data_IF_928743412425
#
_entry.id   IF_928743412425
#
_cell.length_a   1.000
_cell.length_b   1.000
_cell.length_c   1.000
_cell.angle_alpha   90.00
_cell.angle_beta   90.00
_cell.angle_gamma   90.00
#
_symmetry.space_group_name_H-M   'P 1'
#
loop_
_entity.id
_entity.type
_entity.pdbx_description
1 polymer ?
#
# COMPACT_ATOMS: atom_id res chain seq x y z
N UNK A 1 9.73 8.50 -7.39
CA UNK A 1 9.70 7.04 -7.45
C UNK A 1 9.62 7.44 -9.09
N UNK A 2 9.25 7.90 -10.00
CA UNK A 2 9.30 7.29 -11.58
C UNK A 2 10.77 8.50 -11.55
N UNK A 3 11.80 7.89 -11.73
CA UNK A 3 12.70 7.83 -12.76
C UNK A 3 13.15 6.56 -13.52
N UNK A 4 13.44 7.13 -15.23
CA UNK A 4 13.24 6.24 -15.94
C UNK A 4 13.56 4.87 -15.52
N UNK A 5 14.49 3.98 -14.60
CA UNK A 5 14.72 2.70 -14.15
C UNK A 5 13.44 1.82 -13.26
N UNK A 6 12.62 2.74 -12.57
CA UNK A 6 11.81 1.98 -11.80
C UNK A 6 10.55 2.08 -12.36
N UNK A 7 9.31 1.07 -12.55
CA UNK A 7 7.72 0.82 -12.79
C UNK A 7 7.44 0.57 -11.49
N UNK A 8 6.58 1.69 -11.16
CA UNK A 8 5.73 1.96 -10.44
C UNK A 8 4.37 2.38 -10.96
N UNK A 9 3.52 1.43 -9.97
CA UNK A 9 1.48 1.81 -9.91
C UNK A 9 1.18 2.09 -9.10
N UNK A 10 0.29 2.78 -8.78
CA UNK A 10 -0.64 3.28 -7.26
C UNK A 10 -2.32 2.78 -7.19
N UNK A 11 -2.68 2.12 -6.61
CA UNK A 11 -4.30 1.82 -6.60
C UNK A 11 -4.41 2.60 -5.30
N UNK A 12 -5.27 3.04 -5.47
CA UNK A 12 -6.28 4.19 -4.42
C UNK A 12 -7.35 4.04 -4.36
N UNK A 13 -7.77 2.91 -3.64
CA UNK A 13 -9.11 2.93 -2.30
C UNK A 13 -10.05 3.52 -1.75
N UNK A 14 -10.80 4.29 -2.82
CA UNK A 14 -11.73 5.53 -2.27
C UNK A 14 -12.52 5.06 -1.38
N UNK A 15 -13.14 3.97 -1.81
CA UNK A 15 -13.88 3.09 -0.95
C UNK A 15 -13.13 1.82 -0.46
N UNK A 16 -13.06 1.07 0.96
CA UNK A 16 -12.37 0.24 1.52
C UNK A 16 -13.69 -1.25 1.77
N UNK A 17 -14.98 -0.98 1.44
CA UNK A 17 -15.36 -1.75 2.23
C UNK A 17 -17.04 -2.01 1.25
N UNK A 18 -17.13 -3.23 -0.10
CA UNK A 18 -16.80 -4.21 -0.07
C UNK A 18 -15.45 -3.88 -0.54
N UNK A 19 -14.73 -5.07 -0.13
CA UNK A 19 -13.02 -5.71 -1.30
C UNK A 19 -13.86 -6.30 -2.37
N UNK A 20 -13.39 -6.38 -3.42
CA UNK A 20 -13.73 -7.06 -4.73
C UNK A 20 -12.68 -7.43 -5.30
N UNK A 21 -12.11 -8.18 -4.59
CA UNK A 21 -10.42 -8.70 -5.07
C UNK A 21 -10.25 -8.75 -7.15
N UNK A 22 -11.27 -9.11 -7.35
CA UNK A 22 -11.07 -9.40 -9.01
C UNK A 22 -10.41 -7.72 -9.90
N UNK A 23 -10.80 -6.95 -9.02
CA UNK A 23 -10.65 -5.28 -9.74
C UNK A 23 -9.14 -4.96 -9.16
N UNK A 24 -8.53 -5.53 -8.34
CA UNK A 24 -7.04 -4.90 -7.86
C UNK A 24 -5.84 -6.32 -7.85
N UNK A 25 -6.70 -7.60 -7.38
CA UNK A 25 -5.57 -8.66 -6.80
C UNK A 25 -4.70 -9.17 -8.28
N UNK A 26 -4.90 -8.79 -8.94
CA UNK A 26 -3.99 -9.49 -10.51
C UNK A 26 -3.27 -8.31 -10.65
N UNK A 27 -2.60 -6.66 -10.31
CA UNK A 27 -1.74 -5.82 -9.90
C UNK A 27 -1.15 -5.76 -8.74
N UNK A 28 -1.52 -6.39 -7.67
CA UNK A 28 -0.61 -6.36 -6.71
C UNK A 28 0.18 -7.81 -6.82
N UNK A 29 -0.37 -8.81 -7.41
CA UNK A 29 0.70 -10.34 -7.79
C UNK A 29 1.64 -10.71 -8.52
N UNK A 30 1.23 -9.48 -9.37
CA UNK A 30 2.24 -9.00 -10.85
C UNK A 30 3.03 -8.38 -10.85
N UNK A 31 2.88 -7.40 -9.11
CA UNK A 31 4.36 -6.56 -8.45
C UNK A 31 5.10 -7.51 -8.10
N UNK A 32 6.17 -6.54 -8.37
CA UNK A 32 7.50 -7.27 -7.27
C UNK A 32 7.78 -7.42 -6.15
N UNK A 33 7.31 -5.62 -5.90
CA UNK A 33 7.02 -5.24 -4.69
C UNK A 33 5.52 -4.78 -4.34
N UNK A 34 4.75 -4.62 -3.10
CA UNK A 34 3.40 -4.10 -3.00
C UNK A 34 3.95 -3.48 -1.70
N UNK A 35 3.68 -2.16 -1.34
CA UNK A 35 3.89 -1.38 -0.07
C UNK A 35 2.59 -0.72 0.14
N UNK A 36 1.58 -1.04 1.29
CA UNK A 36 1.22 -0.76 1.60
C UNK A 36 0.83 0.41 2.93
N UNK A 37 0.44 2.12 2.12
CA UNK A 37 0.44 3.04 3.07
C UNK A 37 -0.66 3.43 3.49
N UNK A 38 -1.20 3.72 4.72
CA UNK A 38 -2.26 3.93 5.97
C UNK A 38 -1.76 4.92 6.87
N UNK A 39 -3.39 5.77 7.22
CA UNK A 39 -2.71 6.81 8.14
C UNK A 39 -3.59 6.19 9.82
N UNK A 40 -2.76 4.80 9.76
CA UNK A 40 -3.16 4.03 11.04
C UNK A 40 -2.26 3.19 11.74
N UNK A 41 -2.32 2.99 12.56
CA UNK A 41 -1.39 2.30 13.61
C UNK A 41 -1.17 0.93 13.27
N UNK A 42 -1.96 0.16 12.43
CA UNK A 42 -1.90 -1.13 12.80
C UNK A 42 -2.43 -1.71 11.61
N UNK A 43 -2.62 -1.08 10.48
CA UNK A 43 -2.46 -1.70 8.88
C UNK A 43 -3.27 -2.42 8.84
N UNK A 44 -5.05 -1.34 9.01
CA UNK A 44 -6.33 -2.27 9.12
C UNK A 44 -6.06 -2.35 7.43
N UNK A 45 -5.87 -2.02 6.34
CA UNK A 45 -6.38 -2.22 4.93
C UNK A 45 -5.61 -3.31 4.17
N UNK A 46 -3.95 -3.27 5.13
CA UNK A 46 -3.54 -4.33 4.72
C UNK A 46 -3.84 -5.79 5.05
N UNK A 47 -4.09 -5.70 6.55
CA UNK A 47 -5.23 -7.09 7.40
C UNK A 47 -6.39 -7.34 6.88
N UNK A 48 -6.90 -6.15 5.76
CA UNK A 48 -8.05 -6.90 5.04
C UNK A 48 -7.90 -7.29 3.99
N UNK A 49 -7.22 -6.97 3.15
CA UNK A 49 -6.72 -7.38 1.91
C UNK A 49 -5.83 -8.69 2.50
N UNK A 50 -5.38 -9.35 2.97
CA UNK A 50 -5.02 -10.24 3.77
C UNK A 50 -6.21 -11.44 3.46
N UNK A 51 -6.92 -10.81 4.69
CA UNK A 51 -8.36 -11.32 5.05
C UNK A 51 -9.37 -11.80 3.73
N UNK A 52 -9.49 -10.73 3.15
CA UNK A 52 -10.55 -11.34 1.91
C UNK A 52 -9.59 -11.38 0.90
N UNK A 53 -8.40 -11.86 0.33
CA UNK A 53 -7.96 -12.11 -0.44
C UNK A 53 -6.97 -13.28 -0.35
N UNK A 54 -6.05 -13.60 1.12
CA UNK A 54 -5.01 -14.43 1.10
C UNK A 54 -3.67 -13.70 0.86
N UNK A 55 -3.66 -12.75 -0.03
CA UNK A 55 -2.62 -11.54 -0.06
C UNK A 55 -2.07 -11.13 1.02
N UNK A 56 -0.38 -11.14 1.03
CA UNK A 56 0.13 -10.23 2.16
C UNK A 56 1.13 -9.04 1.42
N UNK A 57 0.76 -8.42 2.08
CA UNK A 57 1.17 -6.75 1.61
C UNK A 57 2.94 -6.60 2.13
N UNK A 58 3.82 -6.87 1.13
CA UNK A 58 5.44 -7.09 1.29
C UNK A 58 5.87 -5.94 2.35
N UNK A 59 5.36 -4.45 1.98
CA UNK A 59 5.79 -3.49 3.22
C UNK A 59 4.75 -2.45 3.43
N UNK A 60 4.52 -2.26 4.54
CA UNK A 60 3.95 -0.94 5.05
C UNK A 60 4.52 -0.16 5.57
N UNK A 61 3.70 1.17 5.24
CA UNK A 61 4.51 2.62 5.54
C UNK A 61 2.98 3.20 6.35
N UNK A 62 2.98 2.93 7.74
CA UNK A 62 2.39 3.65 8.65
C UNK A 62 2.56 4.92 9.16
N UNK A 63 1.30 5.99 9.43
CA UNK A 63 1.37 7.18 9.95
C UNK A 63 -0.23 7.24 10.81
N UNK A 64 0.34 7.48 12.44
CA UNK A 64 -0.61 8.10 13.22
C UNK A 64 -0.45 8.80 14.31
N UNK A 65 0.10 9.87 13.46
CA UNK A 65 0.68 11.03 14.51
C UNK A 65 -0.38 12.08 14.63
N UNK A 66 -1.24 12.45 13.74
CA UNK A 66 -2.33 13.30 13.47
C UNK A 66 -2.27 13.72 12.07
N UNK A 67 -0.81 13.96 11.63
CA UNK A 67 -0.43 14.44 9.97
C UNK A 67 -0.43 14.28 9.23
N UNK A 68 -0.89 14.37 7.50
CA UNK A 68 -1.09 14.22 6.70
C UNK A 68 0.41 13.18 6.30
N UNK A 69 -0.20 12.41 5.67
CA UNK A 69 0.65 11.36 4.94
C UNK A 69 1.36 12.10 3.52
N UNK A 70 2.16 12.22 3.25
CA UNK A 70 3.53 13.22 2.49
C UNK A 70 3.64 12.41 1.69
N UNK A 71 4.30 13.35 0.12
CA UNK A 71 5.11 12.77 -0.64
C UNK A 71 6.35 12.28 -0.09
N UNK A 72 6.73 13.28 0.72
CA UNK A 72 8.09 13.31 1.61
C UNK A 72 8.23 12.01 2.50
N UNK A 73 7.23 12.00 3.43
CA UNK A 73 7.16 11.10 4.30
C UNK A 73 7.34 9.84 3.52
N UNK A 74 6.04 9.60 2.63
CA UNK A 74 6.74 7.80 2.00
C UNK A 74 8.15 8.16 1.56
N UNK A 75 8.29 8.62 0.72
CA UNK A 75 9.70 8.54 0.10
C UNK A 75 10.87 8.05 1.64
N UNK A 76 10.85 8.76 1.99
CA UNK A 76 11.75 8.74 3.74
C UNK A 76 11.70 7.25 4.08
N UNK A 77 10.06 6.71 4.40
CA UNK A 77 9.90 5.55 4.67
C UNK A 77 10.37 4.21 3.82
N UNK A 78 10.30 4.62 2.78
CA UNK A 78 10.94 4.02 1.58
C UNK A 78 12.12 3.61 1.97
N UNK A 79 13.19 4.71 1.92
CA UNK A 79 14.51 4.53 1.64
C UNK A 79 15.08 3.73 3.30
N UNK A 80 14.45 3.56 4.35
CA UNK A 80 14.38 3.01 5.52
C UNK A 80 14.68 0.80 4.69
N UNK A 81 15.77 0.69 4.99
CA UNK A 81 15.75 -1.01 5.07
C UNK A 81 15.97 -1.72 6.44
#
# INVERSE_FOLDING_TARGET
LRNGSTRVGVLHFSQVWPLVPDQFLGYLENAGEVVCVEGNAYGQLARLIRRETGFGVHRRVLRYDGLPITPEYVLRELGKS
#
